data_IF_844079531551
#
_entry.id   IF_844079531551
#
_cell.length_a   1.000
_cell.length_b   1.000
_cell.length_c   1.000
_cell.angle_alpha   90.00
_cell.angle_beta   90.00
_cell.angle_gamma   90.00
#
_symmetry.space_group_name_H-M   'P 1'
#
loop_
_entity.id
_entity.type
_entity.pdbx_description
1 polymer ?
#
# COMPACT_ATOMS: atom_id res chain seq x y z
N UNK A 1 1.37 -6.25 -21.10
CA UNK A 1 2.03 -5.28 -20.89
C UNK A 1 2.50 -6.50 -19.38
N UNK A 2 4.11 -6.23 -18.97
CA UNK A 2 4.39 -6.76 -17.75
C UNK A 2 3.75 -5.50 -16.72
N UNK A 3 3.28 -6.44 -15.75
CA UNK A 3 2.97 -5.67 -14.81
C UNK A 3 3.68 -5.37 -13.76
N UNK A 4 4.41 -4.75 -13.97
CA UNK A 4 5.67 -3.70 -13.37
C UNK A 4 4.59 -2.47 -13.05
N UNK A 5 4.67 -2.59 -11.65
CA UNK A 5 3.67 -1.09 -11.49
C UNK A 5 4.60 0.25 -11.75
N UNK A 6 4.67 0.60 -12.79
CA UNK A 6 5.24 2.06 -12.79
C UNK A 6 5.85 2.93 -11.81
N UNK A 7 4.63 2.66 -11.12
CA UNK A 7 3.76 3.55 -9.42
C UNK A 7 4.98 3.07 -8.17
N UNK A 8 5.72 2.01 -8.75
CA UNK A 8 6.28 1.69 -7.15
C UNK A 8 7.39 2.65 -6.47
N UNK A 9 7.46 3.97 -7.12
CA UNK A 9 8.31 4.64 -6.69
C UNK A 9 7.37 6.16 -6.77
N UNK A 10 7.17 6.93 -5.66
CA UNK A 10 6.27 7.97 -5.98
C UNK A 10 7.20 8.92 -5.72
N UNK A 11 7.35 10.39 -6.59
CA UNK A 11 7.71 11.26 -6.56
C UNK A 11 6.80 12.43 -6.38
N UNK A 12 5.60 13.29 -5.15
CA UNK A 12 4.89 14.10 -5.65
C UNK A 12 4.93 15.21 -6.69
N UNK A 13 4.75 15.26 -7.77
CA UNK A 13 4.64 16.01 -8.81
C UNK A 13 4.90 17.91 -8.02
N UNK A 14 5.37 18.49 -8.74
CA UNK A 14 5.03 20.01 -8.64
C UNK A 14 3.54 20.71 -9.27
N UNK A 15 2.86 21.27 -8.01
CA UNK A 15 1.39 21.74 -8.74
C UNK A 15 1.32 23.23 -9.23
N UNK A 16 0.84 23.31 -9.84
CA UNK A 16 0.46 24.92 -10.01
C UNK A 16 -0.08 25.45 -9.02
N UNK A 17 0.10 26.08 -8.91
CA UNK A 17 -0.62 27.06 -7.39
C UNK A 17 -1.71 27.53 -8.04
N UNK A 18 -3.46 27.25 -7.52
CA UNK A 18 -4.05 27.58 -8.35
C UNK A 18 -4.96 29.15 -7.33
N UNK A 19 -3.73 29.77 -6.62
CA UNK A 19 -3.79 31.27 -6.01
C UNK A 19 -5.50 31.79 -6.02
N UNK A 20 -6.27 30.56 -4.82
CA UNK A 20 -7.25 30.82 -4.11
C UNK A 20 -7.06 32.15 -2.85
N UNK A 21 -8.30 32.68 -3.26
CA UNK A 21 -8.26 33.10 -1.69
C UNK A 21 -9.69 32.88 -0.85
N UNK A 22 -9.80 31.98 0.29
CA UNK A 22 -10.69 31.71 0.90
C UNK A 22 -11.19 32.79 1.89
N UNK A 23 -12.59 32.93 2.30
CA UNK A 23 -12.64 33.68 3.62
C UNK A 23 -12.68 32.22 4.75
N UNK A 24 -13.58 30.95 4.32
CA UNK A 24 -13.37 30.15 5.14
C UNK A 24 -13.01 28.66 4.46
N UNK A 25 -11.79 27.98 4.90
CA UNK A 25 -12.24 26.11 4.36
C UNK A 25 -11.66 25.55 5.76
N UNK A 26 -12.00 24.62 5.76
CA UNK A 26 -11.89 23.73 6.72
C UNK A 26 -12.63 22.37 6.72
N UNK A 27 -11.69 21.37 7.41
CA UNK A 27 -12.08 19.57 7.01
C UNK A 27 -10.49 19.25 7.09
N UNK A 28 -10.34 17.66 6.82
CA UNK A 28 -9.49 17.03 7.37
C UNK A 28 -9.70 15.92 7.15
N UNK A 29 -9.48 14.72 8.26
CA UNK A 29 -9.66 13.47 8.33
C UNK A 29 -8.71 12.45 8.34
N UNK A 30 -8.84 11.65 8.61
CA UNK A 30 -7.88 10.63 8.57
C UNK A 30 -7.49 9.86 6.92
N UNK A 31 -9.24 9.10 6.27
CA UNK A 31 -8.59 8.50 4.84
C UNK A 31 -9.76 8.50 4.58
N UNK A 32 -10.88 8.80 3.63
CA UNK A 32 -9.89 10.15 2.91
C UNK A 32 -10.24 11.54 4.03
N UNK A 33 -8.95 12.42 3.64
CA UNK A 33 -9.53 13.25 3.74
C UNK A 33 -10.17 14.61 3.03
N UNK A 34 -10.97 15.23 3.45
CA UNK A 34 -12.12 15.81 3.03
C UNK A 34 -12.19 17.53 3.34
N UNK A 35 -12.57 18.80 2.73
CA UNK A 35 -12.50 19.63 2.75
C UNK A 35 -12.96 20.83 2.15
N UNK A 36 -13.97 21.50 2.89
CA UNK A 36 -15.06 21.92 2.16
C UNK A 36 -14.77 23.85 2.72
N UNK A 37 -15.00 24.73 1.56
CA UNK A 37 -14.90 26.05 1.95
C UNK A 37 -15.55 26.72 1.14
N UNK A 38 -15.14 28.54 0.89
CA UNK A 38 -15.59 29.04 0.24
C UNK A 38 -14.75 30.27 -0.33
N UNK A 39 -14.45 31.05 -1.08
CA UNK A 39 -13.98 31.69 -2.33
C UNK A 39 -14.29 33.16 -2.00
N UNK A 40 -13.40 34.27 -1.73
CA UNK A 40 -13.75 35.93 -1.61
C UNK A 40 -14.61 35.87 -2.28
N UNK A 41 -14.83 35.66 -3.42
CA UNK A 41 -15.74 36.23 -4.40
C UNK A 41 -17.15 35.15 -4.37
N UNK A 42 -17.74 34.38 -3.42
CA UNK A 42 -18.47 33.53 -2.92
C UNK A 42 -18.72 32.38 -3.59
N UNK A 43 -17.24 31.61 -3.91
CA UNK A 43 -18.02 30.38 -4.78
C UNK A 43 -17.72 29.48 -3.67
N UNK A 44 -18.02 28.24 -3.55
CA UNK A 44 -17.86 27.22 -2.39
C UNK A 44 -17.01 26.26 -3.35
N UNK A 45 -16.08 25.32 -2.72
CA UNK A 45 -14.88 25.04 -3.00
C UNK A 45 -15.04 23.35 -2.12
N UNK A 46 -14.80 22.36 -2.51
CA UNK A 46 -14.81 21.15 -2.55
C UNK A 46 -13.47 20.21 -2.46
N UNK A 47 -12.53 20.17 -1.66
CA UNK A 47 -11.15 19.38 -2.03
C UNK A 47 -10.85 17.98 -1.16
N UNK A 48 -10.65 17.27 -2.17
CA UNK A 48 -11.02 15.38 -1.56
C UNK A 48 -9.26 14.93 -1.62
N UNK A 49 -8.53 14.22 -0.16
CA UNK A 49 -7.28 13.53 -0.69
C UNK A 49 -7.92 12.30 -0.80
N UNK A 50 -7.47 11.07 -1.71
CA UNK A 50 -7.89 9.88 -1.59
C UNK A 50 -6.80 9.38 -2.40
N UNK A 51 -6.31 8.09 -2.25
CA UNK A 51 -5.65 7.05 -2.81
C UNK A 51 -4.06 7.60 -3.44
N UNK A 52 -3.67 8.31 -2.73
CA UNK A 52 -2.26 8.82 -3.44
C UNK A 52 -3.42 10.44 -4.34
N UNK A 53 -4.73 10.72 -4.68
CA UNK A 53 -5.30 11.48 -5.50
C UNK A 53 -5.61 12.85 -4.55
N UNK A 54 -5.09 13.35 -5.05
CA UNK A 54 -5.93 14.83 -4.59
C UNK A 54 -6.77 15.87 -5.47
N UNK A 55 -8.53 15.94 -5.79
CA UNK A 55 -9.46 17.00 -6.23
C UNK A 55 -9.28 18.12 -5.57
N UNK A 56 -9.26 18.98 -6.54
CA UNK A 56 -9.79 19.96 -6.19
C UNK A 56 -11.50 20.71 -7.06
N UNK A 57 -12.15 20.45 -6.45
CA UNK A 57 -13.59 21.81 -7.41
C UNK A 57 -13.94 22.56 -6.54
N UNK A 58 -14.56 23.56 -7.76
CA UNK A 58 -15.23 24.99 -7.08
C UNK A 58 -16.75 25.29 -8.21
N UNK A 59 -17.88 25.60 -7.36
CA UNK A 59 -19.03 25.64 -8.03
C UNK A 59 -19.00 26.64 -9.18
N UNK A 60 -19.85 26.66 -10.15
CA UNK A 60 -19.59 27.43 -11.31
C UNK A 60 -20.51 28.48 -11.34
N UNK A 61 -21.47 28.83 -9.77
CA UNK A 61 -21.85 30.27 -9.29
C UNK A 61 -21.85 30.36 -7.92
N UNK A 62 -21.61 31.24 -7.04
CA UNK A 62 -22.13 31.74 -5.65
C UNK A 62 -22.63 30.87 -4.94
N UNK A 63 -22.60 30.35 -3.96
CA UNK A 63 -23.38 29.57 -3.40
C UNK A 63 -23.50 28.53 -3.88
N UNK A 64 -23.29 28.12 -5.36
CA UNK A 64 -23.64 26.93 -5.88
C UNK A 64 -22.77 25.51 -5.02
N UNK A 65 -23.20 24.27 -5.45
CA UNK A 65 -22.96 22.90 -5.40
C UNK A 65 -21.49 22.77 -6.32
N UNK A 66 -20.21 22.04 -4.90
CA UNK A 66 -19.09 22.63 -5.92
C UNK A 66 -19.04 20.09 -6.39
N UNK A 67 -19.68 19.48 -5.84
CA UNK A 67 -19.31 18.37 -5.98
C UNK A 67 -20.45 17.83 -7.06
N UNK A 68 -21.97 18.31 -7.02
CA UNK A 68 -22.74 17.68 -8.27
C UNK A 68 -22.47 18.53 -9.20
N UNK A 69 -22.26 19.79 -9.48
CA UNK A 69 -22.34 20.55 -10.67
C UNK A 69 -21.41 21.70 -10.36
N UNK A 70 -19.92 20.96 -9.68
CA UNK A 70 -18.66 22.13 -9.84
C UNK A 70 -18.44 21.83 -11.40
N UNK A 71 -16.77 22.45 -10.92
CA UNK A 71 -15.80 22.25 -12.41
C UNK A 71 -14.56 22.25 -11.41
N UNK A 72 -14.22 21.04 -11.66
CA UNK A 72 -12.66 20.51 -11.38
C UNK A 72 -11.74 21.21 -12.02
N UNK A 73 -10.65 22.23 -11.03
CA UNK A 73 -10.06 23.46 -11.03
C UNK A 73 -8.56 22.21 -10.67
N UNK A 74 -8.13 21.36 -10.22
CA UNK A 74 -6.93 20.61 -10.07
C UNK A 74 -7.35 18.94 -9.25
N UNK A 75 -6.35 18.44 -10.13
CA UNK A 75 -6.28 16.91 -10.61
C UNK A 75 -4.75 16.54 -10.29
N UNK A 76 -4.62 15.84 -9.46
CA UNK A 76 -3.06 15.56 -9.08
C UNK A 76 -2.56 14.32 -7.85
N UNK A 77 -1.91 13.36 -9.25
CA UNK A 77 -1.07 12.58 -7.69
C UNK A 77 -0.41 12.62 -6.93
N UNK A 78 -0.46 12.69 -5.83
CA UNK A 78 0.77 13.71 -4.77
C UNK A 78 0.80 12.39 -3.81
N UNK A 79 0.61 11.32 -3.73
CA UNK A 79 1.03 10.28 -2.98
C UNK A 79 0.75 8.72 -2.82
N UNK A 80 1.57 7.90 -2.19
CA UNK A 80 0.95 6.55 -2.84
C UNK A 80 0.10 6.16 -2.93
N UNK A 81 -0.42 5.25 -3.62
CA UNK A 81 -1.67 4.48 -3.47
C UNK A 81 -1.81 3.85 -2.35
N UNK A 82 -3.20 4.11 -1.81
CA UNK A 82 -4.11 3.82 -0.77
C UNK A 82 -3.78 4.44 0.28
N UNK A 83 -2.75 5.57 0.15
CA UNK A 83 -3.11 6.45 0.91
C UNK A 83 -3.78 7.74 0.58
N UNK A 84 -4.63 8.70 2.13
CA UNK A 84 -5.22 9.64 2.30
C UNK A 84 -5.54 10.39 2.63
N UNK A 85 -4.66 10.31 3.84
CA UNK A 85 -4.64 11.37 5.23
C UNK A 85 -3.76 12.73 4.39
N UNK A 86 -4.02 13.63 4.79
CA UNK A 86 -3.78 14.75 4.21
C UNK A 86 -4.18 16.16 5.33
N UNK A 87 -2.84 17.41 5.85
CA UNK A 87 -3.68 18.36 6.32
C UNK A 87 -4.11 19.41 6.06
N UNK A 88 -4.65 20.58 6.44
CA UNK A 88 -4.83 21.39 5.61
C UNK A 88 -3.85 22.36 4.96
N UNK A 89 -3.18 22.42 6.39
CA UNK A 89 -1.82 23.37 5.90
C UNK A 89 -1.21 22.56 4.81
N UNK A 90 -1.23 21.47 4.34
CA UNK A 90 -0.32 20.74 3.20
C UNK A 90 -1.36 21.00 2.07
N UNK A 91 -2.64 20.87 2.13
CA UNK A 91 -3.98 21.26 0.84
C UNK A 91 -3.17 22.45 0.58
N UNK A 92 -3.04 23.78 1.68
CA UNK A 92 -2.86 25.22 1.53
C UNK A 92 -1.70 25.36 0.74
N UNK A 93 -0.63 24.57 1.30
CA UNK A 93 0.76 25.04 0.65
C UNK A 93 0.97 24.46 -0.85
N UNK A 94 0.22 23.32 -1.16
CA UNK A 94 0.45 22.61 -2.33
C UNK A 94 -0.28 23.44 -3.25
N UNK A 95 -1.42 23.42 -3.32
CA UNK A 95 -2.52 23.96 -4.15
C UNK A 95 -2.53 25.40 -4.07
N UNK A 96 -1.81 26.03 -3.38
CA UNK A 96 -1.56 27.51 -3.68
C UNK A 96 -2.45 28.32 -3.10
N UNK A 97 -3.56 27.63 -1.78
CA UNK A 97 -5.04 28.28 -1.34
C UNK A 97 -4.67 28.90 0.04
N UNK A 98 -4.96 30.53 0.47
CA UNK A 98 -4.95 31.09 1.43
C UNK A 98 -6.28 30.90 2.14
N UNK A 99 -6.72 30.83 2.97
CA UNK A 99 -7.58 31.69 4.10
C UNK A 99 -7.42 32.67 4.74
N UNK A 100 -8.21 34.19 3.99
CA UNK A 100 -7.94 35.45 4.78
C UNK A 100 -6.58 35.90 4.12
N UNK A 101 -6.25 35.98 3.03
CA UNK A 101 -4.51 36.20 2.35
C UNK A 101 -3.71 35.52 3.56
N UNK A 102 -3.65 34.31 4.45
CA UNK A 102 -2.94 33.37 5.37
C UNK A 102 -2.84 32.13 4.96
N UNK A 103 -2.00 31.66 4.62
CA UNK A 103 -1.25 30.30 4.34
C UNK A 103 -1.90 29.64 5.90
N UNK A 104 -2.18 28.44 6.15
CA UNK A 104 -1.90 27.65 7.52
C UNK A 104 -0.92 26.94 7.28
N UNK A 105 -0.25 26.87 8.45
CA UNK A 105 0.75 26.14 8.86
C UNK A 105 1.12 24.58 8.37
N UNK A 106 2.33 24.03 7.55
CA UNK A 106 2.85 23.04 7.68
C UNK A 106 2.81 22.03 9.00
N UNK A 107 1.95 20.96 8.77
CA UNK A 107 2.39 20.15 9.88
C UNK A 107 3.99 19.84 10.48
N UNK A 108 3.87 20.03 11.80
CA UNK A 108 5.27 19.28 11.92
C UNK A 108 5.29 17.53 12.35
N UNK A 109 6.46 17.27 12.02
CA UNK A 109 6.98 15.80 12.10
C UNK A 109 6.39 15.13 13.23
N UNK A 110 6.28 15.38 14.26
CA UNK A 110 5.47 15.35 15.32
C UNK A 110 3.62 15.09 15.13
N UNK A 111 3.01 16.01 14.78
CA UNK A 111 1.70 15.74 14.45
C UNK A 111 1.74 15.00 12.64
N UNK A 112 2.58 14.86 11.93
CA UNK A 112 2.68 14.00 10.67
C UNK A 112 2.26 12.25 11.14
N UNK A 113 3.21 12.32 11.97
CA UNK A 113 3.48 11.25 12.10
C UNK A 113 2.12 10.46 13.15
N UNK A 114 1.76 11.26 14.19
CA UNK A 114 0.63 11.08 14.56
C UNK A 114 -0.81 10.55 13.81
N UNK A 115 -1.00 11.64 12.90
CA UNK A 115 -1.94 11.80 11.85
C UNK A 115 -1.78 10.96 10.85
N UNK A 116 -0.77 10.41 10.58
CA UNK A 116 0.18 9.02 9.66
C UNK A 116 -0.21 9.99 8.05
N UNK A 117 0.12 11.58 8.39
CA UNK A 117 0.19 12.79 7.24
C UNK A 117 1.64 11.64 6.79
N UNK A 118 1.61 11.85 5.44
CA UNK A 118 3.18 11.59 4.35
C UNK A 118 3.55 12.97 4.58
N UNK A 119 4.87 13.15 3.68
CA UNK A 119 5.64 14.77 3.44
C UNK A 119 5.09 14.69 1.52
N UNK A 120 4.25 15.65 1.10
CA UNK A 120 3.44 15.42 -0.05
C UNK A 120 4.50 16.98 -0.76
N UNK A 121 5.07 17.42 -0.14
CA UNK A 121 5.84 18.31 -0.99
C UNK A 121 6.41 18.51 -2.01
N UNK A 122 6.75 17.05 -2.52
CA UNK A 122 7.81 16.55 -2.99
C UNK A 122 9.25 16.79 -3.13
N UNK A 123 9.79 17.08 -2.09
CA UNK A 123 11.28 17.02 -0.93
C UNK A 123 11.23 15.35 -0.82
N UNK A 124 10.14 14.68 -0.66
CA UNK A 124 10.38 13.42 -0.09
C UNK A 124 9.70 12.27 -1.54
N UNK A 125 10.40 11.08 -1.58
CA UNK A 125 10.13 9.95 -2.67
C UNK A 125 9.60 9.01 -1.92
N UNK A 126 8.66 8.01 -1.97
CA UNK A 126 7.94 6.88 -1.34
C UNK A 126 8.24 5.84 -2.47
N UNK A 127 8.85 4.68 -1.27
CA UNK A 127 8.64 3.47 -2.29
C UNK A 127 7.58 2.61 -1.43
N UNK A 128 6.99 1.79 -2.37
CA UNK A 128 6.01 1.25 -2.22
C UNK A 128 5.91 -0.38 -2.93
N UNK A 129 6.38 -1.53 -1.73
CA UNK A 129 6.35 -3.20 -2.81
C UNK A 129 5.52 -3.71 -2.17
N UNK A 130 4.53 -4.40 -3.31
CA UNK A 130 3.80 -5.49 -2.74
C UNK A 130 3.51 -6.65 -3.07
N UNK A 131 3.53 -8.07 -2.73
CA UNK A 131 3.15 -9.17 -3.37
C UNK A 131 2.26 -10.17 -2.62
N UNK A 132 1.69 -11.13 -3.08
CA UNK A 132 0.94 -11.70 -2.29
C UNK A 132 1.86 -13.07 -2.57
N UNK A 133 1.94 -13.55 -1.19
CA UNK A 133 3.07 -14.63 -0.84
C UNK A 133 3.06 -15.57 0.32
N UNK A 134 3.29 -16.66 0.05
CA UNK A 134 3.30 -17.50 1.49
C UNK A 134 4.77 -16.87 2.50
N UNK A 135 4.19 -17.29 3.85
CA UNK A 135 5.19 -16.94 4.86
C UNK A 135 6.29 -16.84 4.74
N UNK A 136 6.47 -18.30 4.13
CA UNK A 136 7.99 -18.71 4.13
C UNK A 136 8.67 -17.94 2.66
N UNK A 137 8.23 -17.72 1.85
CA UNK A 137 8.49 -16.72 1.11
C UNK A 137 9.07 -14.95 1.61
N UNK A 138 7.66 -14.97 1.87
CA UNK A 138 8.13 -13.45 2.64
C UNK A 138 9.08 -13.29 3.63
N UNK A 139 9.23 -14.57 4.70
CA UNK A 139 10.59 -15.02 5.40
C UNK A 139 11.62 -14.62 4.52
N UNK A 140 11.68 -15.38 3.27
CA UNK A 140 13.09 -15.62 2.28
C UNK A 140 12.93 -13.87 1.17
N UNK A 141 12.18 -13.24 1.13
CA UNK A 141 11.94 -11.70 0.77
C UNK A 141 12.84 -11.09 1.78
N UNK A 142 12.52 -10.90 3.03
CA UNK A 142 12.89 -10.11 3.86
C UNK A 142 14.95 -10.42 4.16
N UNK A 143 15.24 -11.70 4.48
CA UNK A 143 16.59 -12.52 3.90
C UNK A 143 16.83 -11.87 2.52
N UNK A 144 16.42 -12.06 1.25
CA UNK A 144 17.06 -11.38 0.15
C UNK A 144 17.54 -9.55 0.50
N UNK A 145 16.25 -8.94 1.20
CA UNK A 145 16.58 -7.58 0.99
C UNK A 145 17.70 -7.36 2.30
N UNK A 146 17.60 -7.96 3.01
CA UNK A 146 18.76 -7.74 3.80
C UNK A 146 20.14 -7.91 3.06
N UNK A 147 20.27 -9.24 2.30
CA UNK A 147 21.28 -9.96 2.18
C UNK A 147 21.94 -8.66 0.82
N UNK A 148 21.37 -7.80 0.23
CA UNK A 148 21.41 -6.68 -0.96
C UNK A 148 22.92 -6.21 -0.41
N UNK A 149 22.58 -5.60 0.64
CA UNK A 149 23.96 -4.65 1.26
C UNK A 149 24.46 -5.22 2.55
N UNK A 150 25.79 -5.13 2.86
CA UNK A 150 26.84 -5.60 3.65
C UNK A 150 26.15 -5.14 5.23
N UNK A 151 25.61 -4.03 4.67
CA UNK A 151 25.36 -3.09 6.25
C UNK A 151 23.41 -2.89 6.09
N UNK A 152 23.05 -4.00 5.84
CA UNK A 152 21.03 -3.98 6.63
C UNK A 152 21.49 -4.71 7.82
N UNK A 153 20.35 -4.31 8.71
CA UNK A 153 20.06 -5.00 9.91
C UNK A 153 18.77 -5.30 9.91
N UNK A 154 18.07 -6.06 10.09
CA UNK A 154 16.26 -6.50 11.28
C UNK A 154 16.53 -5.91 12.38
N UNK A 155 15.58 -5.14 12.48
CA UNK A 155 15.25 -4.58 13.91
C UNK A 155 12.91 -4.53 13.96
N UNK A 156 13.35 -4.85 15.28
CA UNK A 156 12.08 -5.12 15.47
C UNK A 156 11.53 -4.65 16.15
N UNK A 157 10.04 -3.88 16.49
CA UNK A 157 9.72 -2.66 17.61
C UNK A 157 9.28 -3.97 19.04
N UNK A 158 9.34 -3.64 20.03
CA UNK A 158 9.09 -3.78 21.47
C UNK A 158 7.83 -3.18 21.77
N UNK A 159 6.63 -4.45 21.78
CA UNK A 159 5.09 -3.82 22.70
C UNK A 159 5.17 -3.95 23.78
N UNK A 160 4.89 -3.60 25.15
CA UNK A 160 4.38 -4.01 26.34
C UNK A 160 2.70 -4.52 26.08
N UNK A 161 2.77 -4.86 27.24
CA UNK A 161 1.01 -5.84 27.47
C UNK A 161 -0.16 -4.61 26.83
N UNK A 162 0.42 -3.50 26.98
CA UNK A 162 -1.00 -2.93 26.67
C UNK A 162 -0.92 -2.32 25.28
N UNK A 163 -0.11 -3.56 24.45
CA UNK A 163 0.37 -3.15 22.79
C UNK A 163 1.14 -1.57 22.14
N UNK A 164 1.55 -0.76 23.61
CA UNK A 164 2.30 0.41 23.48
C UNK A 164 4.07 -0.28 22.76
N UNK A 165 4.14 0.31 22.13
CA UNK A 165 5.98 0.59 21.46
C UNK A 165 6.87 0.84 22.90
N UNK A 166 7.50 0.35 23.54
CA UNK A 166 8.63 0.52 24.36
C UNK A 166 10.00 0.57 23.74
N UNK A 167 10.46 -0.28 23.11
CA UNK A 167 11.71 -0.16 22.45
C UNK A 167 11.48 -0.58 20.94
N UNK A 168 12.96 -1.32 20.49
CA UNK A 168 13.59 -1.95 19.65
C UNK A 168 14.24 -2.76 19.94
N UNK A 169 14.63 -4.12 18.87
CA UNK A 169 15.76 -4.75 19.10
C UNK A 169 16.26 -5.53 17.72
N UNK A 170 17.72 -5.77 17.78
CA UNK A 170 18.27 -6.49 16.74
C UNK A 170 17.87 -7.50 16.53
N UNK A 171 17.55 -8.17 15.00
CA UNK A 171 17.71 -9.88 15.04
C UNK A 171 18.14 -10.06 13.66
N UNK A 172 19.08 -11.35 14.10
CA UNK A 172 20.21 -12.19 13.21
C UNK A 172 19.34 -12.07 12.09
N UNK A 173 18.20 -13.10 11.77
CA UNK A 173 17.63 -13.73 10.87
C UNK A 173 16.07 -13.25 10.82
N UNK A 174 15.35 -13.03 9.64
CA UNK A 174 14.14 -12.97 9.40
C UNK A 174 13.16 -14.05 10.01
N UNK A 175 13.64 -15.21 10.23
CA UNK A 175 12.91 -16.23 11.21
C UNK A 175 12.74 -15.88 12.38
N UNK A 176 13.72 -15.03 13.02
CA UNK A 176 13.47 -14.52 14.41
C UNK A 176 12.24 -13.37 14.68
N UNK A 177 11.36 -13.09 13.98
CA UNK A 177 10.41 -12.38 13.34
C UNK A 177 9.46 -12.81 14.72
N UNK A 178 8.94 -11.54 15.27
CA UNK A 178 8.06 -12.20 16.86
C UNK A 178 6.98 -10.93 16.37
N UNK A 179 7.50 -10.38 15.63
CA UNK A 179 5.73 -9.00 15.43
C UNK A 179 5.37 -8.93 13.24
N UNK A 180 4.67 -8.54 13.32
CA UNK A 180 3.71 -8.41 12.05
C UNK A 180 4.71 -7.29 11.03
N UNK A 181 5.08 -6.67 11.57
CA UNK A 181 5.44 -5.48 11.11
C UNK A 181 7.20 -5.03 11.55
N UNK A 182 7.88 -6.21 11.05
CA UNK A 182 9.51 -5.47 11.32
C UNK A 182 9.83 -4.51 9.79
N UNK A 183 11.56 -4.39 10.31
CA UNK A 183 11.79 -3.26 9.86
C UNK A 183 13.48 -3.92 9.47
N UNK A 184 13.60 -3.49 7.75
CA UNK A 184 15.27 -3.11 7.65
C UNK A 184 15.49 -2.17 7.63
N UNK A 185 17.20 -1.72 8.34
CA UNK A 185 17.41 -0.34 8.16
C UNK A 185 19.02 -0.76 7.55
N UNK A 186 19.19 0.21 6.34
CA UNK A 186 20.54 -0.01 5.31
C UNK A 186 21.28 0.95 5.96
N UNK A 187 22.51 0.34 6.11
CA UNK A 187 23.66 1.92 6.24
C UNK A 187 23.92 1.75 7.99
N UNK A 188 23.82 2.86 8.71
CA UNK A 188 24.67 2.55 10.27
C UNK A 188 24.03 1.84 10.91
N UNK A 189 24.57 0.76 11.73
CA UNK A 189 23.61 -0.18 12.21
C UNK A 189 23.67 0.71 13.99
N UNK A 190 21.83 0.68 14.07
CA UNK A 190 21.53 1.14 15.20
C UNK A 190 22.36 1.01 16.40
N UNK A 191 22.66 1.81 17.13
CA UNK A 191 22.90 1.25 18.98
C UNK A 191 21.71 1.35 19.72
N UNK A 192 22.21 0.13 20.47
CA UNK A 192 21.35 -0.05 21.83
C UNK A 192 20.45 0.92 22.41
N UNK A 193 21.34 1.85 22.27
CA UNK A 193 20.43 3.33 23.07
C UNK A 193 19.99 4.04 21.99
N UNK A 194 19.49 3.89 20.91
CA UNK A 194 18.93 4.80 20.04
C UNK A 194 17.64 3.51 19.93
N UNK A 195 17.69 2.39 19.88
CA UNK A 195 16.35 1.21 20.11
C UNK A 195 15.86 1.34 21.58
N UNK A 196 16.31 1.85 22.48
CA UNK A 196 15.47 1.71 23.45
C UNK A 196 14.53 3.31 23.71
N UNK A 197 15.07 4.12 22.43
CA UNK A 197 14.24 5.12 22.27
C UNK A 197 12.97 5.15 21.41
N UNK A 198 13.10 3.36 20.60
CA UNK A 198 11.88 3.85 19.83
C UNK A 198 10.70 4.04 21.01
N UNK A 199 9.46 4.58 20.23
CA UNK A 199 8.06 4.57 20.82
C UNK A 199 7.30 4.81 19.73
N UNK A 200 5.67 5.16 20.34
CA UNK A 200 4.63 5.68 19.54
C UNK A 200 5.00 7.11 18.92
N UNK A 201 5.64 7.64 19.64
CA UNK A 201 6.06 8.74 19.14
C UNK A 201 7.48 9.49 18.35
N UNK A 202 8.31 8.06 18.49
CA UNK A 202 10.11 8.58 18.05
C UNK A 202 10.29 7.39 17.66
N UNK A 203 10.08 7.47 16.10
CA UNK A 203 10.39 6.12 15.22
C UNK A 203 11.63 6.12 14.41
N UNK A 204 11.88 4.98 13.67
CA UNK A 204 13.48 4.57 13.61
C UNK A 204 13.83 5.55 12.37
N UNK A 205 12.96 5.57 11.54
CA UNK A 205 13.11 6.87 10.85
C UNK A 205 14.07 8.10 11.03
N UNK A 206 13.39 8.79 12.41
CA UNK A 206 14.04 9.72 12.78
C UNK A 206 15.13 9.53 13.59
N UNK A 207 15.27 8.59 14.24
CA UNK A 207 16.75 8.35 14.53
C UNK A 207 17.90 7.85 14.21
N UNK A 208 17.20 7.28 12.62
CA UNK A 208 18.35 6.40 12.06
C UNK A 208 18.13 7.36 10.46
N UNK A 209 18.17 8.81 10.24
CA UNK A 209 17.90 9.87 9.50
C UNK A 209 18.71 9.41 8.49
N UNK A 210 20.36 9.10 8.61
CA UNK A 210 21.87 8.94 7.39
C UNK A 210 21.17 7.52 6.65
N UNK A 211 20.16 6.72 7.38
CA UNK A 211 20.12 5.15 6.74
C UNK A 211 18.67 5.20 6.08
N UNK A 212 18.83 4.15 5.14
CA UNK A 212 17.28 3.43 4.22
C UNK A 212 16.73 3.29 5.41
N UNK A 213 15.70 2.98 5.79
CA UNK A 213 14.47 2.07 6.47
C UNK A 213 14.00 2.01 5.56
N UNK A 214 13.33 0.54 5.40
CA UNK A 214 12.31 -0.48 4.59
C UNK A 214 11.89 -1.17 5.73
N UNK A 215 10.34 -0.82 6.20
CA UNK A 215 9.18 -1.10 6.80
C UNK A 215 8.96 -2.49 6.07
N UNK A 216 8.60 -3.67 6.69
CA UNK A 216 8.31 -4.87 6.11
C UNK A 216 6.61 -4.99 6.97
N UNK A 217 5.62 -5.27 6.47
CA UNK A 217 4.58 -5.32 6.87
C UNK A 217 3.72 -6.70 6.54
N UNK A 218 3.86 -8.10 7.16
CA UNK A 218 3.34 -9.11 6.86
C UNK A 218 2.54 -9.80 8.27
N UNK A 219 1.63 -10.19 8.34
CA UNK A 219 0.90 -10.71 9.62
C UNK A 219 1.32 -12.29 9.58
N UNK A 220 2.04 -12.60 8.87
CA UNK A 220 2.59 -14.29 8.80
C UNK A 220 3.76 -14.19 9.39
N UNK A 221 4.21 -13.35 9.97
CA UNK A 221 5.44 -13.00 10.48
C UNK A 221 5.25 -13.80 12.12
N UNK A 222 4.15 -12.76 12.27
CA UNK A 222 3.69 -13.13 14.08
C UNK A 222 2.88 -14.26 14.30
N UNK A 223 2.21 -14.76 13.49
CA UNK A 223 0.84 -15.42 13.73
C UNK A 223 0.96 -16.21 12.20
N UNK A 224 0.06 -17.84 12.01
CA UNK A 224 -0.22 -17.75 11.22
C UNK A 224 -1.74 -17.10 10.29
N UNK A 225 -1.24 -17.13 8.59
CA UNK A 225 -2.15 -16.17 8.30
C UNK A 225 -3.84 -16.33 8.26
N UNK A 226 -4.85 -15.17 8.52
CA UNK A 226 -5.64 -15.67 8.82
C UNK A 226 -6.24 -16.42 7.55
N UNK A 227 -7.33 -17.69 7.85
CA UNK A 227 -8.56 -17.33 6.84
C UNK A 227 -9.08 -16.64 6.36
N UNK A 228 -9.16 -15.82 5.12
CA UNK A 228 -9.98 -14.85 4.46
C UNK A 228 -10.89 -15.65 4.68
N UNK A 229 -12.61 -15.01 5.34
CA UNK A 229 -14.25 -15.32 5.28
C UNK A 229 -14.02 -15.14 3.34
N UNK A 230 -15.05 -16.30 2.97
CA UNK A 230 -15.45 -15.96 1.61
C UNK A 230 -16.38 -15.16 1.29
N UNK A 231 -16.90 -14.66 0.96
CA UNK A 231 -18.12 -14.31 0.72
C UNK A 231 -19.19 -15.28 0.64
N UNK A 232 -20.12 -14.78 1.06
CA UNK A 232 -21.28 -16.11 1.09
C UNK A 232 -22.17 -16.26 -0.36
N UNK A 233 -21.99 -15.18 -1.08
CA UNK A 233 -22.40 -15.33 -2.68
C UNK A 233 -21.13 -16.22 -3.12
N UNK A 234 -20.03 -16.32 -3.02
CA UNK A 234 -19.03 -17.15 -3.45
C UNK A 234 -19.35 -18.26 -3.04
N UNK A 235 -19.48 -18.80 -1.53
CA UNK A 235 -19.96 -20.29 -1.10
C UNK A 235 -21.07 -20.99 -1.59
N UNK A 236 -21.93 -19.92 -2.18
CA UNK A 236 -23.47 -20.68 -1.83
C UNK A 236 -23.90 -21.15 -4.01
N UNK A 237 -22.71 -20.10 -4.51
CA UNK A 237 -22.42 -20.56 -6.17
C UNK A 237 -21.29 -21.55 -5.98
N UNK A 238 -20.50 -22.22 -5.52
CA UNK A 238 -19.65 -23.21 -4.90
C UNK A 238 -20.68 -24.15 -4.35
N UNK A 239 -21.68 -24.58 -3.94
CA UNK A 239 -22.24 -25.82 -3.39
C UNK A 239 -22.95 -25.95 -4.88
N UNK A 240 -23.53 -25.06 -5.85
CA UNK A 240 -24.22 -25.95 -6.89
C UNK A 240 -23.00 -26.26 -7.65
N UNK A 241 -21.58 -26.38 -7.91
CA UNK A 241 -21.01 -26.82 -8.52
C UNK A 241 -20.58 -27.95 -8.52
N UNK A 242 -21.65 -29.17 -7.44
CA UNK A 242 -21.27 -29.98 -6.70
C UNK A 242 -20.54 -30.88 -6.95
N UNK A 243 -18.81 -29.98 -6.75
CA UNK A 243 -17.69 -31.01 -6.17
C UNK A 243 -16.65 -29.71 -5.51
N UNK A 244 -15.74 -30.48 -4.49
CA UNK A 244 -15.16 -29.59 -3.68
C UNK A 244 -14.57 -28.82 -4.50
N UNK A 245 -13.61 -27.77 -4.28
CA UNK A 245 -13.03 -26.64 -4.35
C UNK A 245 -12.19 -25.78 -3.26
N UNK A 246 -10.79 -26.20 -3.26
CA UNK A 246 -9.99 -25.28 -2.59
C UNK A 246 -9.42 -24.42 -3.08
N UNK A 247 -9.16 -22.83 -2.51
CA UNK A 247 -8.83 -21.89 -2.98
C UNK A 247 -7.78 -21.69 -2.27
N UNK A 248 -6.30 -21.10 -2.74
CA UNK A 248 -5.46 -20.09 -2.07
C UNK A 248 -5.93 -19.12 -1.40
N UNK A 249 -5.21 -19.06 -0.01
CA UNK A 249 -5.44 -18.01 0.89
C UNK A 249 -6.97 -18.20 1.83
N UNK A 250 -7.84 -18.93 1.38
CA UNK A 250 -9.04 -19.67 2.13
C UNK A 250 -8.90 -20.66 2.79
N UNK A 251 -7.67 -21.98 2.00
CA UNK A 251 -7.75 -23.57 2.52
C UNK A 251 -6.42 -23.37 3.53
N UNK A 252 -6.59 -24.19 4.47
CA UNK A 252 -5.26 -24.21 5.23
C UNK A 252 -4.18 -24.83 4.48
N UNK A 253 -4.38 -25.88 3.54
CA UNK A 253 -3.44 -26.46 3.13
C UNK A 253 -2.47 -25.04 2.14
N UNK A 254 -3.02 -23.85 1.77
CA UNK A 254 -1.99 -22.73 0.98
C UNK A 254 -2.88 -21.76 1.28
N UNK A 255 -2.39 -21.43 2.57
CA UNK A 255 -2.70 -19.85 3.04
C UNK A 255 -1.72 -19.16 2.63
N UNK A 256 -1.53 -17.85 1.88
CA UNK A 256 -1.31 -16.78 1.74
C UNK A 256 -1.63 -15.35 2.11
N UNK A 257 -0.50 -14.22 2.08
CA UNK A 257 -1.07 -13.00 2.27
C UNK A 257 -0.20 -12.03 1.76
N UNK A 258 -0.86 -10.60 1.49
CA UNK A 258 0.54 -9.79 0.94
C UNK A 258 1.51 -9.16 2.03
N UNK A 259 3.11 -9.26 1.36
CA UNK A 259 3.86 -8.65 1.48
C UNK A 259 3.52 -7.36 1.24
N UNK A 260 3.90 -6.45 2.08
CA UNK A 260 4.15 -4.83 1.91
C UNK A 260 5.38 -4.91 2.21
N UNK A 261 6.72 -3.59 1.85
CA UNK A 261 7.94 -3.12 2.01
C UNK A 261 7.55 -1.43 1.18
N UNK A 262 7.55 -0.69 2.02
CA UNK A 262 7.71 0.44 2.37
C UNK A 262 8.82 1.62 2.80
N UNK A 263 9.11 2.47 2.06
CA UNK A 263 10.23 3.54 2.58
C UNK A 263 10.03 5.30 1.98
N UNK A 264 10.22 5.87 2.98
CA UNK A 264 10.32 7.18 2.51
C UNK A 264 11.33 7.69 2.66
N UNK A 265 12.33 8.30 1.68
CA UNK A 265 13.52 8.50 1.86
C UNK A 265 13.61 9.96 0.71
N UNK A 266 14.65 11.05 1.02
CA UNK A 266 14.76 12.51 -0.01
C UNK A 266 15.17 12.19 -1.35
N UNK A 267 13.98 12.78 -2.31
CA UNK A 267 13.56 13.12 -3.03
C UNK A 267 15.19 12.63 -4.60
N UNK A 268 15.77 13.57 -3.98
CA UNK A 268 17.28 13.53 -4.31
C UNK A 268 17.96 12.33 -4.33
N UNK A 269 18.23 11.71 -3.33
CA UNK A 269 18.90 10.42 -3.04
C UNK A 269 18.80 9.44 -3.74
N UNK A 270 19.73 9.60 -4.82
CA UNK A 270 19.79 8.23 -6.04
C UNK A 270 19.97 6.68 -5.51
N UNK A 271 21.05 7.16 -4.28
CA UNK A 271 21.86 5.57 -3.93
C UNK A 271 20.45 4.98 -3.33
N UNK A 272 19.76 5.44 -2.31
CA UNK A 272 18.80 4.91 -1.42
C UNK A 272 17.37 4.46 -2.65
N UNK A 273 17.71 5.04 -3.64
CA UNK A 273 16.23 5.01 -4.93
C UNK A 273 16.80 3.35 -5.55
N UNK A 274 18.74 3.46 -5.89
CA UNK A 274 19.05 2.47 -6.75
C UNK A 274 19.32 0.91 -5.66
N UNK A 275 19.29 1.55 -4.71
CA UNK A 275 19.25 -0.03 -3.48
C UNK A 275 17.55 -0.72 -3.40
N UNK A 276 17.11 0.17 -3.24
CA UNK A 276 15.15 0.29 -3.60
C UNK A 276 14.88 -0.72 -4.58
N UNK A 277 15.44 -0.47 -6.30
CA UNK A 277 15.66 -1.05 -7.29
C UNK A 277 16.09 -2.27 -7.49
N UNK A 278 17.00 -2.20 -7.10
CA UNK A 278 17.81 -3.60 -6.58
C UNK A 278 17.11 -5.10 -6.12
N UNK A 279 16.53 -4.37 -4.82
CA UNK A 279 15.54 -4.89 -3.89
C UNK A 279 14.48 -5.57 -4.72
N UNK A 280 13.78 -4.32 -5.34
CA UNK A 280 13.07 -4.85 -6.13
C UNK A 280 13.34 -5.92 -7.32
N UNK A 281 14.18 -5.99 -7.76
CA UNK A 281 14.74 -6.43 -9.50
C UNK A 281 14.55 -7.93 -8.55
N UNK A 282 15.71 -8.35 -7.97
CA UNK A 282 15.44 -9.61 -6.60
C UNK A 282 14.25 -10.06 -6.18
N UNK A 283 13.19 -9.49 -5.43
CA UNK A 283 12.00 -9.96 -5.47
C UNK A 283 11.18 -10.16 -6.38
N UNK A 284 10.93 -9.46 -7.83
CA UNK A 284 10.12 -9.87 -8.74
C UNK A 284 11.06 -11.35 -9.25
N UNK A 285 11.93 -11.51 -8.94
CA UNK A 285 12.68 -12.76 -9.24
C UNK A 285 12.24 -14.00 -8.68
N UNK A 286 11.46 -13.57 -7.25
CA UNK A 286 11.02 -14.71 -7.16
C UNK A 286 9.64 -15.15 -7.61
N UNK A 287 9.15 -14.81 -8.36
CA UNK A 287 7.67 -14.74 -8.81
C UNK A 287 7.67 -14.85 -9.97
N UNK A 288 8.11 -16.12 -10.88
CA UNK A 288 8.21 -16.01 -11.95
C UNK A 288 6.33 -15.77 -12.81
N UNK A 289 6.41 -15.17 -13.95
CA UNK A 289 5.38 -14.98 -14.39
C UNK A 289 4.83 -16.60 -15.28
N UNK A 290 3.83 -16.83 -15.16
CA UNK A 290 2.85 -17.83 -15.26
C UNK A 290 1.59 -17.42 -15.68
N UNK A 291 1.27 -18.33 -17.02
CA UNK A 291 0.55 -18.26 -17.97
C UNK A 291 -0.83 -19.19 -17.12
N UNK A 292 -1.91 -18.12 -16.60
CA UNK A 292 -3.23 -18.41 -15.83
C UNK A 292 -4.31 -18.80 -16.67
N UNK A 293 -5.10 -19.76 -16.74
CA UNK A 293 -5.95 -20.14 -17.29
C UNK A 293 -7.23 -20.36 -16.75
N UNK A 294 -8.21 -19.25 -17.42
CA UNK A 294 -9.71 -19.62 -16.85
C UNK A 294 -10.82 -20.26 -17.30
N UNK A 295 -11.38 -21.16 -16.31
CA UNK A 295 -12.34 -22.21 -16.16
C UNK A 295 -13.95 -21.88 -15.90
N UNK A 296 -14.46 -22.20 -16.53
CA UNK A 296 -16.05 -21.47 -15.77
C UNK A 296 -16.16 -23.44 -15.20
N UNK A 297 -16.92 -22.88 -13.67
CA UNK A 297 -16.92 -24.00 -12.55
C UNK A 297 -17.82 -24.46 -12.80
N UNK A 298 -18.90 -24.18 -12.97
CA UNK A 298 -20.44 -24.83 -13.35
C UNK A 298 -20.38 -25.58 -14.90
N UNK A 299 -19.57 -25.16 -15.54
CA UNK A 299 -19.70 -26.01 -16.79
C UNK A 299 -18.49 -26.76 -17.29
N UNK A 300 -17.20 -26.53 -16.54
CA UNK A 300 -16.16 -26.91 -16.73
C UNK A 300 -15.38 -26.11 -18.21
N UNK A 301 -15.98 -25.22 -19.11
CA UNK A 301 -15.32 -24.98 -19.92
C UNK A 301 -14.82 -23.94 -19.60
N UNK A 302 -13.39 -23.55 -20.89
CA UNK A 302 -12.38 -22.63 -20.82
C UNK A 302 -12.53 -21.31 -21.08
N UNK A 303 -12.14 -20.42 -20.99
CA UNK A 303 -12.77 -19.13 -20.90
C UNK A 303 -11.38 -18.69 -21.45
N UNK A 304 -11.08 -18.66 -23.22
CA UNK A 304 -9.72 -17.62 -22.66
C UNK A 304 -9.30 -15.98 -23.10
N UNK A 305 -10.95 -15.41 -23.16
CA UNK A 305 -11.06 -14.64 -22.91
C UNK A 305 -10.39 -13.62 -21.48
N UNK A 306 -10.45 -15.05 -20.81
CA UNK A 306 -9.80 -14.47 -18.89
C UNK A 306 -8.40 -14.73 -18.68
N UNK A 307 -8.29 -15.82 -19.89
CA UNK A 307 -6.67 -16.21 -19.55
C UNK A 307 -5.96 -14.88 -19.41
N UNK A 308 -4.45 -14.82 -18.08
CA UNK A 308 -4.01 -14.03 -18.18
C UNK A 308 -2.65 -14.27 -17.64
N UNK A 309 -1.40 -13.50 -17.91
CA UNK A 309 -0.12 -14.00 -17.31
C UNK A 309 -0.24 -13.07 -15.70
N UNK A 310 0.53 -13.66 -15.19
CA UNK A 310 0.72 -12.82 -13.86
C UNK A 310 1.84 -14.00 -12.96
N UNK A 311 2.58 -12.81 -12.55
CA UNK A 311 3.19 -13.30 -11.28
C UNK A 311 2.92 -13.84 -10.10
N UNK A 312 2.96 -15.67 -9.76
CA UNK A 312 2.77 -16.30 -8.40
C UNK A 312 3.63 -16.55 -8.12
N UNK A 313 3.48 -17.01 -6.51
CA UNK A 313 4.63 -17.30 -5.68
C UNK A 313 4.38 -18.95 -6.10
N UNK A 314 5.93 -19.07 -6.33
CA UNK A 314 5.92 -20.98 -7.09
C UNK A 314 5.44 -21.81 -6.05
N UNK A 315 5.06 -21.09 -4.76
CA UNK A 315 4.23 -22.64 -3.97
C UNK A 315 3.23 -22.20 -3.90
N UNK A 316 2.24 -21.38 -4.32
CA UNK A 316 1.43 -21.25 -4.45
C UNK A 316 0.80 -21.81 -5.62
N UNK A 317 1.27 -21.65 -6.58
CA UNK A 317 1.29 -21.92 -7.99
C UNK A 317 1.81 -23.99 -8.13
N UNK A 318 2.78 -24.38 -7.40
CA UNK A 318 2.89 -25.87 -6.93
C UNK A 318 1.46 -26.06 -6.30
N UNK A 319 1.11 -25.75 -5.15
CA UNK A 319 -0.13 -26.74 -4.69
C UNK A 319 -1.23 -26.53 -5.55
N UNK A 320 -1.23 -25.39 -6.10
CA UNK A 320 -2.82 -25.31 -7.35
C UNK A 320 -2.44 -26.30 -8.27
N UNK A 321 -1.61 -26.55 -8.68
CA UNK A 321 -1.14 -27.61 -9.91
C UNK A 321 -1.07 -29.34 -8.81
N UNK A 322 -0.96 -29.55 -7.71
CA UNK A 322 -1.01 -30.55 -6.85
C UNK A 322 -2.05 -31.52 -7.01
N UNK A 323 -3.49 -30.77 -7.19
CA UNK A 323 -4.81 -31.12 -7.06
C UNK A 323 -5.46 -30.62 -7.92
N UNK A 324 -6.44 -31.33 -8.85
CA UNK A 324 -7.34 -30.91 -9.99
C UNK A 324 -8.53 -29.93 -8.79
N UNK A 325 -8.69 -30.58 -7.40
CA UNK A 325 -9.89 -29.45 -6.62
C UNK A 325 -8.71 -28.07 -6.28
N UNK A 326 -7.43 -27.78 -6.59
CA UNK A 326 -7.43 -26.03 -5.97
C UNK A 326 -7.03 -25.47 -7.19
N UNK A 327 -7.49 -24.47 -6.59
CA UNK A 327 -7.42 -23.33 -7.77
C UNK A 327 -7.07 -21.82 -6.53
N UNK A 328 -6.05 -21.20 -7.56
CA UNK A 328 -5.25 -19.69 -7.39
C UNK A 328 -6.68 -18.78 -6.36
N UNK A 329 -8.00 -18.56 -7.69
CA UNK A 329 -8.77 -17.83 -6.92
C UNK A 329 -9.95 -18.18 -7.84
N UNK A 330 -11.10 -17.86 -7.02
CA UNK A 330 -12.30 -17.87 -7.64
C UNK A 330 -13.13 -17.24 -7.99
N UNK A 331 -13.80 -16.09 -8.50
CA UNK A 331 -14.67 -14.98 -8.84
C UNK A 331 -15.95 -15.27 -9.97
N UNK A 332 -16.24 -14.19 -9.52
CA UNK A 332 -17.78 -14.20 -9.99
C UNK A 332 -17.29 -13.09 -11.59
N UNK A 333 -17.65 -13.51 -12.39
CA UNK A 333 -17.16 -12.37 -13.54
C UNK A 333 -18.72 -12.72 -14.72
N UNK A 334 -18.84 -11.35 -15.36
CA UNK A 334 -19.94 -10.92 -15.95
C UNK A 334 -19.31 -11.37 -18.02
N UNK A 335 -20.14 -12.42 -18.40
CA UNK A 335 -19.93 -12.71 -19.44
C UNK A 335 -21.46 -12.13 -19.99
N UNK A 336 -21.34 -11.97 -21.28
CA UNK A 336 -23.00 -12.03 -22.15
C UNK A 336 -23.95 -11.45 -21.26
N UNK A 337 -23.46 -10.98 -20.01
CA UNK A 337 -24.80 -10.20 -19.15
C UNK A 337 -25.10 -10.99 -18.02
N UNK A 338 -24.31 -12.38 -18.33
CA UNK A 338 -24.47 -13.74 -17.15
C UNK A 338 -23.41 -13.53 -16.08
N UNK A 339 -23.50 -13.97 -15.08
CA UNK A 339 -22.99 -13.75 -13.66
C UNK A 339 -22.49 -15.47 -13.78
N UNK A 340 -21.46 -15.56 -13.60
CA UNK A 340 -20.79 -17.16 -13.98
C UNK A 340 -19.52 -16.94 -12.88
N UNK A 341 -19.33 -18.27 -12.46
CA UNK A 341 -18.17 -18.78 -11.84
C UNK A 341 -16.93 -19.29 -11.81
N UNK A 342 -15.92 -18.32 -12.15
CA UNK A 342 -14.94 -18.95 -12.77
C UNK A 342 -13.94 -19.06 -12.01
N UNK A 343 -13.02 -20.35 -11.93
CA UNK A 343 -12.02 -21.04 -11.68
C UNK A 343 -10.70 -20.30 -12.22
N UNK A 344 -9.57 -19.69 -11.62
CA UNK A 344 -8.62 -19.40 -11.75
C UNK A 344 -7.10 -20.54 -11.55
N UNK A 345 -6.61 -21.32 -12.75
CA UNK A 345 -5.56 -21.96 -12.10
C UNK A 345 -4.17 -21.50 -13.42
N UNK A 346 -2.56 -21.82 -12.73
CA UNK A 346 -1.78 -22.47 -13.23
C UNK A 346 -1.93 -22.96 -14.87
N UNK A 347 -1.79 -22.82 -16.07
CA UNK A 347 -1.58 -23.37 -16.81
C UNK A 347 -0.11 -24.40 -16.99
N UNK A 348 -0.09 -25.62 -17.26
CA UNK A 348 1.00 -26.66 -17.30
C UNK A 348 1.71 -26.21 -18.29
#
# INVERSE_FOLDING_TARGET
MPDFDPDQFHTPPKVTPLNLDCISLDGGGWAPSQFEGKTQEGYNIYCRYRGGYLSVEISNEPDGDPLNNGHLILAAGLGPKLHGAMSLGQLCSIAGITINGMQPPMPSLPEMRKNGWLDLSGASSFYDFYMECTVETAKHAATIAHNILEEAYFVETIRDNDHQIVGAVLRNTAAEFETSDPTIIFGVKPSASKLAKVSQNVWLEDLCSNSLVVDLSCIGFQCPPPTFARSHYIDKRLENVGRSIKIAGYDNECLHQTLWMRATFPADDVDKRSTLQQITDKLVALRPEIKIQATDLETGERLPSFDKTERVDPKIAEWALSDVENWLRVRVESVNEQNIIVGYRPSI
#
